data_IF_415372054351
#
_entry.id   IF_415372054351
#
_cell.length_a   1.000
_cell.length_b   1.000
_cell.length_c   1.000
_cell.angle_alpha   90.00
_cell.angle_beta   90.00
_cell.angle_gamma   90.00
#
_symmetry.space_group_name_H-M   'P 1'
#
loop_
_entity.id
_entity.type
_entity.pdbx_description
1 polymer ?
#
# COMPACT_ATOMS: atom_id res chain seq x y z
N UNK A 1 -25.06 -7.50 12.02
CA UNK A 1 -24.49 -5.59 12.63
C UNK A 1 -23.10 -6.59 13.89
N UNK A 2 -21.87 -5.74 13.08
CA UNK A 2 -21.88 -4.88 12.90
C UNK A 2 -21.73 -5.29 11.16
N UNK A 3 -21.85 -4.98 10.14
CA UNK A 3 -21.22 -4.57 8.74
C UNK A 3 -19.99 -3.96 8.10
N UNK A 4 -19.15 -4.28 8.80
CA UNK A 4 -17.66 -3.30 8.80
C UNK A 4 -17.38 -3.47 7.82
N UNK A 5 -17.82 -2.52 6.79
CA UNK A 5 -17.11 -1.30 5.44
C UNK A 5 -15.32 -0.73 6.36
N UNK A 6 -14.74 -0.91 7.52
CA UNK A 6 -13.62 -0.80 8.00
C UNK A 6 -12.35 -1.16 7.89
N UNK A 7 -12.53 -2.00 6.83
CA UNK A 7 -11.09 -2.31 6.34
C UNK A 7 -10.96 -2.15 5.12
N UNK A 8 -11.59 -1.46 4.41
CA UNK A 8 -11.58 -0.64 3.21
C UNK A 8 -10.87 0.90 2.86
N UNK A 9 -9.65 1.44 3.00
CA UNK A 9 -8.97 2.40 2.49
C UNK A 9 -8.69 2.57 0.87
N UNK A 10 -9.34 4.24 1.06
CA UNK A 10 -8.87 4.55 -0.43
C UNK A 10 -7.82 6.07 -0.30
N UNK A 11 -7.32 6.07 -1.58
CA UNK A 11 -6.17 6.65 -1.53
C UNK A 11 -6.15 7.51 -2.90
N UNK A 12 -5.62 8.79 -2.99
CA UNK A 12 -5.07 9.31 -3.70
C UNK A 12 -3.54 9.37 -3.58
N UNK A 13 -2.32 8.50 -4.78
CA UNK A 13 -1.46 8.59 -5.10
C UNK A 13 -0.58 9.13 -6.36
N UNK A 14 0.40 9.50 -6.33
CA UNK A 14 0.97 10.10 -7.41
C UNK A 14 2.50 9.22 -7.64
N UNK A 15 2.84 8.81 -9.13
CA UNK A 15 3.83 8.15 -9.80
C UNK A 15 5.03 8.87 -9.26
N UNK A 16 6.07 8.74 -8.94
CA UNK A 16 7.62 9.15 -8.31
C UNK A 16 7.75 9.79 -9.99
N UNK A 17 7.87 9.26 -11.05
CA UNK A 17 8.33 9.38 -12.36
C UNK A 17 7.63 10.35 -13.37
N UNK A 18 6.65 10.31 -12.78
CA UNK A 18 5.40 10.99 -13.60
C UNK A 18 4.20 11.73 -12.79
N UNK A 19 4.34 13.32 -12.19
CA UNK A 19 3.68 13.98 -11.64
C UNK A 19 2.03 13.66 -12.27
N UNK A 20 2.11 13.63 -13.59
CA UNK A 20 1.00 14.09 -14.59
C UNK A 20 -0.47 13.13 -14.12
N UNK A 21 -0.30 11.94 -14.19
CA UNK A 21 -1.01 11.07 -14.31
C UNK A 21 -1.40 10.56 -12.62
N UNK A 22 -2.48 11.01 -12.17
CA UNK A 22 -3.46 10.16 -11.07
C UNK A 22 -3.39 8.85 -10.95
N UNK A 23 -2.81 8.52 -9.88
CA UNK A 23 -3.48 7.11 -9.41
C UNK A 23 -4.27 6.92 -7.87
N UNK A 24 -5.60 5.78 -7.84
CA UNK A 24 -6.20 5.66 -7.17
C UNK A 24 -6.09 4.48 -6.29
N UNK A 25 -5.51 4.34 -5.16
CA UNK A 25 -4.95 3.34 -4.16
C UNK A 25 -6.37 2.85 -3.29
N UNK A 26 -7.11 1.39 -3.52
CA UNK A 26 -7.68 1.00 -2.89
C UNK A 26 -6.53 -0.03 -1.82
N UNK A 27 -7.05 -0.11 -0.74
CA UNK A 27 -6.35 -1.26 -0.13
C UNK A 27 -7.18 -1.69 0.71
N UNK A 28 -7.60 -3.32 0.89
CA UNK A 28 -8.57 -4.38 1.54
C UNK A 28 -7.53 -4.91 2.82
N UNK A 29 -7.93 -4.66 4.17
CA UNK A 29 -7.14 -5.23 5.33
C UNK A 29 -7.69 -6.43 5.42
N UNK A 30 -7.20 -7.66 5.35
CA UNK A 30 -7.92 -8.94 5.45
C UNK A 30 -6.82 -9.64 7.72
N UNK A 31 -8.04 -9.10 8.31
CA UNK A 31 -7.07 -9.01 9.79
C UNK A 31 -6.89 -10.83 10.35
N UNK A 32 -7.94 -11.66 9.87
CA UNK A 32 -7.77 -13.37 10.09
C UNK A 32 -7.07 -13.98 8.92
N UNK A 33 -6.91 -13.55 7.74
CA UNK A 33 -5.81 -13.91 6.80
C UNK A 33 -4.66 -13.10 6.89
N UNK A 34 -4.46 -12.17 7.71
CA UNK A 34 -2.94 -11.51 7.91
C UNK A 34 -2.31 -11.28 6.19
N UNK A 35 -3.66 -10.81 5.76
CA UNK A 35 -3.22 -10.36 3.88
C UNK A 35 -3.44 -8.57 3.68
N UNK A 36 -3.09 -7.84 3.10
CA UNK A 36 -3.37 -6.18 2.42
C UNK A 36 -3.46 -6.67 1.48
N UNK A 37 -4.74 -6.75 0.33
CA UNK A 37 -4.97 -7.05 -0.75
C UNK A 37 -4.54 -5.28 -1.68
N UNK A 38 -4.03 -4.70 -2.72
CA UNK A 38 -4.20 -3.74 -3.36
C UNK A 38 -4.27 -3.52 -4.59
N UNK A 39 -5.28 -2.90 -5.13
CA UNK A 39 -5.62 -2.06 -6.49
C UNK A 39 -4.93 -0.69 -6.14
N UNK A 40 -4.78 -0.96 -7.62
CA UNK A 40 -4.19 0.78 -8.16
C UNK A 40 -4.67 0.58 -9.61
N UNK A 41 -5.02 1.67 -9.84
CA UNK A 41 -5.29 1.78 -11.18
C UNK A 41 -5.34 3.43 -11.70
N UNK A 42 -5.28 4.10 -12.97
CA UNK A 42 -5.13 5.15 -13.26
C UNK A 42 -6.56 5.74 -14.40
N UNK A 43 -7.30 5.05 -13.89
CA UNK A 43 -8.52 4.75 -14.76
C UNK A 43 -8.77 4.03 -16.14
N UNK A 44 -7.45 3.94 -17.00
CA UNK A 44 -7.36 3.36 -17.62
C UNK A 44 -7.02 1.79 -17.64
N UNK A 45 -5.99 1.78 -16.82
CA UNK A 45 -5.31 0.53 -16.39
C UNK A 45 -5.45 0.32 -15.22
N UNK A 46 -5.05 -0.95 -14.45
CA UNK A 46 -5.36 -1.41 -13.00
C UNK A 46 -4.48 -2.69 -13.31
N UNK A 47 -3.90 -2.01 -11.61
CA UNK A 47 -2.92 -3.69 -11.43
C UNK A 47 -3.36 -3.77 -9.62
N UNK A 48 -3.02 -4.61 -9.62
CA UNK A 48 -3.34 -6.11 -8.23
C UNK A 48 -2.37 -6.42 -7.55
N UNK A 49 -2.25 -6.68 -6.60
CA UNK A 49 -1.37 -7.13 -5.58
C UNK A 49 -1.52 -7.81 -4.29
N UNK A 50 -0.82 -8.33 -3.54
CA UNK A 50 -0.95 -9.31 -2.45
C UNK A 50 0.21 -8.48 -1.25
N UNK A 51 0.08 -8.85 -0.18
CA UNK A 51 0.84 -8.48 0.67
C UNK A 51 0.23 -9.29 1.86
N UNK A 52 1.12 -10.60 1.84
CA UNK A 52 0.65 -11.95 2.64
C UNK A 52 1.71 -12.26 3.88
N UNK A 53 1.71 -12.68 4.83
CA UNK A 53 2.07 -13.19 5.92
C UNK A 53 3.65 -13.32 5.42
N UNK A 54 4.21 -14.09 4.40
CA UNK A 54 5.15 -14.48 3.83
C UNK A 54 5.95 -13.24 3.59
N UNK A 55 5.47 -12.52 2.48
CA UNK A 55 5.82 -11.08 2.11
C UNK A 55 6.33 -10.68 2.98
N UNK A 56 5.93 -10.55 3.90
CA UNK A 56 6.23 -9.35 5.32
C UNK A 56 7.11 -10.05 5.88
N UNK A 57 7.11 -11.56 6.22
CA UNK A 57 8.45 -11.76 6.88
C UNK A 57 9.51 -11.76 6.00
N UNK A 58 9.74 -11.72 4.44
CA UNK A 58 10.67 -11.13 3.68
C UNK A 58 11.02 -9.50 3.65
N UNK A 59 9.83 -9.27 3.48
CA UNK A 59 10.19 -7.54 4.24
C UNK A 59 10.85 -7.07 5.57
N UNK A 60 10.38 -7.55 6.54
CA UNK A 60 10.92 -7.31 7.91
C UNK A 60 12.37 -8.13 7.93
N UNK A 61 12.95 -9.03 7.28
CA UNK A 61 14.28 -9.35 7.31
C UNK A 61 15.37 -8.08 6.80
N UNK A 62 14.44 -7.24 6.18
CA UNK A 62 15.24 -5.91 5.71
C UNK A 62 15.06 -5.07 7.19
N UNK A 63 14.38 -5.03 8.48
CA UNK A 63 14.60 -4.14 9.76
C UNK A 63 15.05 -5.26 10.49
N UNK A 64 16.39 -5.51 10.66
CA UNK A 64 16.64 -6.65 11.49
C UNK A 64 16.10 -5.97 13.42
N UNK A 65 15.74 -5.11 13.34
CA UNK A 65 14.93 -4.52 14.70
C UNK A 65 13.60 -4.95 14.83
N UNK A 66 13.08 -4.81 14.21
CA UNK A 66 11.42 -5.46 13.96
C UNK A 66 11.34 -6.84 13.85
N UNK A 67 10.43 -7.39 14.75
CA UNK A 67 9.99 -8.78 14.42
C UNK A 67 8.57 -9.03 13.48
N UNK A 68 8.17 -9.64 12.67
CA UNK A 68 7.66 -10.07 11.21
C UNK A 68 5.94 -9.58 11.88
N UNK A 69 5.74 -9.57 13.12
CA UNK A 69 4.45 -9.22 13.30
C UNK A 69 4.50 -7.93 13.82
N UNK A 70 5.58 -7.24 14.43
CA UNK A 70 5.37 -6.29 14.75
C UNK A 70 5.92 -5.07 13.35
N UNK A 71 5.74 -5.97 12.31
CA UNK A 71 6.32 -5.51 10.90
C UNK A 71 4.96 -5.25 10.26
N UNK A 72 4.17 -6.65 10.71
CA UNK A 72 2.67 -6.59 10.00
C UNK A 72 1.94 -5.47 10.65
N UNK A 73 2.17 -5.37 12.25
CA UNK A 73 1.10 -4.34 12.20
C UNK A 73 1.40 -2.50 12.04
N UNK A 74 3.14 -2.47 12.17
CA UNK A 74 3.38 -1.56 11.36
C UNK A 74 2.17 -0.87 9.66
N UNK A 75 2.97 -2.18 8.87
CA UNK A 75 2.31 -2.60 7.51
C UNK A 75 0.87 -1.87 7.27
N UNK A 76 0.19 -2.66 8.28
CA UNK A 76 -1.48 -2.19 8.60
C UNK A 76 -1.50 -0.82 8.44
N UNK A 77 -0.84 0.13 9.84
CA UNK A 77 -1.15 0.97 10.42
C UNK A 77 -0.66 1.98 8.86
N UNK A 78 0.22 1.63 8.00
CA UNK A 78 0.60 2.43 6.85
C UNK A 78 -0.66 2.63 6.04
N UNK A 79 -1.53 1.34 5.96
CA UNK A 79 -2.46 1.48 5.03
C UNK A 79 -3.94 1.76 5.43
N UNK A 80 -3.94 1.65 6.80
CA UNK A 80 -5.25 2.52 7.31
C UNK A 80 -4.98 4.13 7.52
N UNK A 81 -3.90 4.00 7.77
CA UNK A 81 -3.43 6.13 7.77
C UNK A 81 -3.00 6.80 7.06
N UNK A 82 -2.68 6.35 6.18
CA UNK A 82 -1.79 6.79 4.94
C UNK A 82 -0.92 8.01 5.62
N UNK A 83 -1.33 8.99 4.72
CA UNK A 83 -0.93 10.31 4.96
C UNK A 83 -1.51 10.88 6.26
N UNK A 84 -2.27 10.75 7.45
CA UNK A 84 -2.92 11.00 8.26
C UNK A 84 -1.77 10.36 9.75
N UNK A 85 -1.27 11.03 10.48
CA UNK A 85 -0.35 10.92 11.66
C UNK A 85 -1.87 9.84 12.45
N UNK A 86 -0.26 8.75 12.74
CA UNK A 86 -1.12 7.56 13.80
C UNK A 86 -0.96 7.94 14.74
N UNK A 87 -1.56 7.29 15.92
CA UNK A 87 -1.50 7.59 17.42
C UNK A 87 -0.06 7.88 17.69
N UNK A 88 0.81 7.07 17.51
CA UNK A 88 2.11 7.26 17.53
C UNK A 88 2.88 8.35 16.36
N UNK A 89 1.84 9.30 16.32
CA UNK A 89 2.62 10.50 14.87
C UNK A 89 3.12 10.14 13.59
N UNK A 90 3.18 9.27 13.50
CA UNK A 90 4.11 8.32 12.38
C UNK A 90 3.09 8.79 10.69
N UNK A 91 3.37 9.33 10.08
CA UNK A 91 2.45 9.30 8.45
C UNK A 91 3.53 8.43 7.36
N UNK A 92 2.33 8.37 6.88
CA UNK A 92 2.83 7.37 5.13
C UNK A 92 2.78 7.99 4.00
N UNK A 93 3.71 8.09 3.63
CA UNK A 93 3.64 8.01 2.00
C UNK A 93 3.48 7.02 1.31
N UNK A 94 2.75 7.22 -0.08
CA UNK A 94 2.81 6.09 -0.95
C UNK A 94 2.90 6.30 -2.51
N UNK A 95 3.86 5.75 -2.85
CA UNK A 95 4.61 5.84 -4.67
C UNK A 95 4.36 4.46 -5.23
N UNK A 96 4.20 5.06 -6.49
CA UNK A 96 4.48 3.85 -7.30
C UNK A 96 5.72 3.84 -8.61
N UNK A 97 6.66 2.61 -8.98
CA UNK A 97 7.39 3.29 -10.41
C UNK A 97 6.83 2.11 -11.61
N UNK A 98 6.49 2.59 -12.56
CA UNK A 98 6.64 1.39 -13.87
C UNK A 98 8.10 0.34 -13.81
N UNK A 99 7.52 -0.94 -13.80
CA UNK A 99 8.71 -1.77 -13.82
C UNK A 99 9.18 -1.97 -15.35
N UNK A 100 7.65 -2.69 -15.97
CA UNK A 100 7.81 -3.09 -17.54
C UNK A 100 6.13 -2.62 -17.91
N UNK A 101 5.57 -3.02 -19.01
CA UNK A 101 4.14 -2.54 -19.24
C UNK A 101 3.47 -3.61 -18.94
N UNK A 102 3.35 -4.52 -17.98
CA UNK A 102 2.21 -5.37 -16.99
C UNK A 102 2.28 -5.02 -15.59
N UNK A 103 3.59 -4.66 -14.67
CA UNK A 103 4.10 -4.01 -13.53
C UNK A 103 4.32 -3.34 -12.81
N UNK A 104 3.99 -2.56 -11.84
CA UNK A 104 4.11 -1.72 -11.26
C UNK A 104 4.89 -2.55 -9.72
N UNK A 105 5.67 -1.30 -9.77
CA UNK A 105 6.63 -1.60 -8.04
C UNK A 105 5.67 -0.37 -7.51
N UNK A 106 4.92 -0.89 -6.30
CA UNK A 106 4.30 -0.22 -5.37
C UNK A 106 5.12 0.05 -4.09
N UNK A 107 5.14 1.48 -3.51
CA UNK A 107 6.19 1.61 -2.47
C UNK A 107 5.75 2.47 -1.59
N UNK A 108 5.41 1.60 -0.02
CA UNK A 108 5.24 3.05 1.20
C UNK A 108 6.58 3.25 1.89
N UNK A 109 6.36 4.36 2.49
CA UNK A 109 7.33 5.29 3.36
C UNK A 109 7.03 5.43 4.73
N UNK A 110 7.57 6.13 5.15
CA UNK A 110 7.05 6.45 7.07
C UNK A 110 8.01 8.47 6.61
N UNK A 111 7.35 9.06 6.78
CA UNK A 111 7.73 10.03 7.41
C UNK A 111 8.26 10.41 8.27
N UNK A 112 9.78 10.52 8.67
CA UNK A 112 10.75 10.80 9.32
C UNK A 112 10.67 12.75 9.64
N UNK A 113 9.67 13.16 10.52
CA UNK A 113 9.11 14.92 10.77
C UNK A 113 10.54 15.47 11.04
N UNK A 114 11.33 14.86 12.26
CA UNK A 114 12.41 15.30 12.68
C UNK A 114 13.50 15.83 12.28
N UNK A 115 13.75 14.58 10.67
CA UNK A 115 14.92 14.85 9.74
C UNK A 115 13.97 15.34 8.40
N UNK A 116 13.01 15.77 8.72
CA UNK A 116 12.30 15.88 7.19
C UNK A 116 12.76 15.23 5.89
N UNK A 117 12.81 13.84 6.30
CA UNK A 117 13.09 12.77 5.67
C UNK A 117 11.77 11.97 5.26
N UNK A 118 12.07 10.46 3.96
CA UNK A 118 11.46 9.97 3.91
C UNK A 118 11.97 8.41 3.80
N UNK A 119 11.18 7.50 4.97
CA UNK A 119 12.15 6.03 4.86
C UNK A 119 11.45 5.06 4.38
N UNK A 120 11.89 4.36 3.41
CA UNK A 120 11.17 3.09 2.81
C UNK A 120 11.12 2.31 3.19
N UNK A 121 9.92 1.97 3.63
CA UNK A 121 9.35 0.70 4.76
C UNK A 121 9.00 -0.57 3.91
N UNK A 122 8.47 -0.41 2.59
CA UNK A 122 8.54 -1.98 1.96
C UNK A 122 7.83 -1.05 0.92
N UNK A 123 8.03 -2.43 -0.56
CA UNK A 123 6.90 -1.97 -1.84
C UNK A 123 6.72 -4.02 -2.13
N UNK A 124 6.15 -3.47 -3.04
CA UNK A 124 5.22 -4.97 -3.28
C UNK A 124 5.09 -4.80 -4.94
N UNK A 125 5.36 -5.87 -5.74
CA UNK A 125 4.81 -6.00 -6.70
C UNK A 125 3.52 -5.84 -7.69
N UNK A 126 2.87 -4.92 -8.46
CA UNK A 126 1.05 -5.20 -8.83
C UNK A 126 1.24 -5.58 -10.44
N UNK A 127 0.38 -6.58 -10.58
CA UNK A 127 0.41 -7.18 -12.34
C UNK A 127 -0.66 -6.76 -12.75
N UNK A 128 -0.95 -6.34 -14.12
CA UNK A 128 -1.56 -5.19 -14.61
C UNK A 128 -3.35 -6.66 -14.96
N UNK A 129 -4.09 -6.31 -14.60
CA UNK A 129 -5.65 -6.55 -14.54
C UNK A 129 -6.35 -6.25 -15.80
N UNK A 130 -7.54 -6.89 -16.36
CA UNK A 130 -8.40 -6.61 -17.19
C UNK A 130 -9.26 -5.53 -16.22
N UNK A 131 -9.40 -4.56 -17.18
CA UNK A 131 -10.16 -3.45 -16.39
C UNK A 131 -11.71 -3.49 -16.20
N UNK A 132 -12.26 -4.71 -16.30
CA UNK A 132 -13.85 -5.22 -16.60
C UNK A 132 -14.11 -5.84 -14.75
N UNK A 133 -12.96 -6.17 -14.31
CA UNK A 133 -12.92 -6.28 -12.58
C UNK A 133 -12.64 -5.07 -11.91
N UNK A 134 -12.39 -3.60 -11.81
CA UNK A 134 -12.28 -3.07 -11.43
C UNK A 134 -13.09 -1.55 -11.16
N UNK A 135 -14.52 -1.59 -12.26
CA UNK A 135 -15.21 -0.73 -12.36
C UNK A 135 -16.07 -0.63 -10.92
N UNK A 136 -16.19 -1.92 -11.10
CA UNK A 136 -16.89 -2.14 -9.58
C UNK A 136 -16.42 -2.45 -8.17
N UNK A 137 -15.00 -2.06 -8.21
CA UNK A 137 -14.38 -1.84 -7.00
C UNK A 137 -14.98 -0.88 -6.32
N UNK A 138 -14.51 0.73 -6.92
CA UNK A 138 -14.59 2.31 -6.87
C UNK A 138 -16.39 2.58 -7.29
N UNK A 139 -17.44 1.55 -7.32
CA UNK A 139 -18.80 2.18 -7.93
C UNK A 139 -19.31 2.14 -6.37
#
# INVERSE_FOLDING_TARGET
MANSNDNEFIYFIKLLDDQKEKYFLKSTIDEQNHTILIHLTNLKQSWVGVINREQVRLLAKKFPSESADSFYSHTQRAFSKGNKADADGKSYVFNCKKLDKNRIEFIWKEKIDALNSLKIIGNVELEERPNDEVIQVFS
#
